data_IF_222235527188
#
_entry.id   IF_222235527188
#
_cell.length_a   1.000
_cell.length_b   1.000
_cell.length_c   1.000
_cell.angle_alpha   90.00
_cell.angle_beta   90.00
_cell.angle_gamma   90.00
#
_symmetry.space_group_name_H-M   'P 1'
#
loop_
_entity.id
_entity.type
_entity.pdbx_description
1 polymer ?
#
# COMPACT_ATOMS: atom_id res chain seq x y z
N UNK A 1 -4.80 30.67 -9.19
CA UNK A 1 -5.64 29.39 -9.46
C UNK A 1 -6.35 28.85 -7.97
N UNK A 2 -7.86 28.84 -8.29
CA UNK A 2 -8.36 28.53 -7.38
C UNK A 2 -7.83 26.94 -7.14
N UNK A 3 -7.84 26.62 -5.58
CA UNK A 3 -7.34 25.37 -4.93
C UNK A 3 -8.08 24.79 -4.53
N UNK A 4 -8.25 23.03 -5.00
CA UNK A 4 -9.56 22.31 -5.04
C UNK A 4 -9.35 21.80 -3.09
N UNK A 5 -10.67 22.45 -2.85
CA UNK A 5 -10.99 21.76 -1.45
C UNK A 5 -11.51 20.95 -1.40
N UNK A 6 -12.71 20.49 -1.60
CA UNK A 6 -13.16 19.09 -1.94
C UNK A 6 -13.27 18.21 -3.17
N UNK A 7 -12.83 17.31 -3.29
CA UNK A 7 -13.78 16.09 -4.34
C UNK A 7 -14.63 15.30 -4.02
N UNK A 8 -15.46 15.29 -4.27
CA UNK A 8 -16.33 14.66 -4.41
C UNK A 8 -16.60 13.65 -5.59
N UNK A 9 -16.33 12.40 -5.78
CA UNK A 9 -16.51 11.28 -7.34
C UNK A 9 -17.38 9.88 -6.64
N UNK A 10 -17.94 9.97 -5.58
CA UNK A 10 -18.70 9.34 -5.10
C UNK A 10 -19.75 8.57 -6.21
N UNK A 11 -20.17 7.48 -6.08
CA UNK A 11 -20.65 6.47 -6.97
C UNK A 11 -20.63 6.83 -8.78
N UNK A 12 -19.29 6.76 -8.78
CA UNK A 12 -19.36 6.53 -10.41
C UNK A 12 -18.37 5.29 -11.00
N UNK A 13 -18.22 5.15 -11.61
CA UNK A 13 -17.65 4.27 -12.58
C UNK A 13 -16.56 4.05 -12.57
N UNK A 14 -15.57 5.17 -12.12
CA UNK A 14 -13.78 5.58 -12.09
C UNK A 14 -13.22 3.85 -11.77
N UNK A 15 -12.82 3.46 -12.75
CA UNK A 15 -12.27 2.62 -12.97
C UNK A 15 -10.55 2.72 -13.14
N UNK A 16 -9.69 2.15 -12.37
CA UNK A 16 -7.46 2.63 -12.65
C UNK A 16 -7.17 3.39 -11.06
N UNK A 17 -5.87 3.78 -10.97
CA UNK A 17 -5.34 4.13 -10.28
C UNK A 17 -5.33 5.62 -9.63
N UNK A 18 -5.55 5.84 -8.82
CA UNK A 18 -5.25 7.23 -7.74
C UNK A 18 -4.06 7.44 -8.44
N UNK A 19 -4.02 8.86 -9.30
CA UNK A 19 -2.83 9.56 -9.45
C UNK A 19 -2.28 9.98 -8.50
N UNK A 20 -0.76 9.56 -8.12
CA UNK A 20 0.38 10.63 -7.23
C UNK A 20 0.08 12.34 -6.71
N UNK A 21 0.00 12.89 -8.15
CA UNK A 21 -0.62 14.09 -8.39
C UNK A 21 -1.17 14.75 -7.45
N UNK A 22 -2.21 13.82 -6.63
CA UNK A 22 -2.99 14.03 -5.55
C UNK A 22 -2.07 14.58 -4.00
N UNK A 23 -1.10 13.85 -4.17
CA UNK A 23 0.37 13.91 -2.92
C UNK A 23 0.54 15.51 -2.46
N UNK A 24 0.46 15.74 -3.67
CA UNK A 24 1.17 17.36 -3.82
C UNK A 24 -0.48 18.15 -4.04
N UNK A 25 -1.50 17.95 -3.65
CA UNK A 25 -2.93 19.01 -3.68
C UNK A 25 -2.63 19.14 -1.74
N UNK A 26 -2.00 19.80 -1.17
CA UNK A 26 -2.34 20.80 0.12
C UNK A 26 -3.79 21.24 0.41
N UNK A 27 -4.24 21.77 -0.53
CA UNK A 27 -5.49 22.57 -0.22
C UNK A 27 -6.58 21.46 -0.09
N UNK A 28 -6.76 20.32 -0.68
CA UNK A 28 -8.00 19.55 -0.16
C UNK A 28 -8.25 19.13 1.38
N UNK A 29 -9.21 19.51 1.82
CA UNK A 29 -9.54 19.21 2.68
C UNK A 29 -10.84 18.22 3.09
N UNK A 30 -11.07 17.48 2.03
CA UNK A 30 -12.35 16.59 2.02
C UNK A 30 -12.60 15.69 0.59
N UNK A 31 -12.22 14.55 0.70
CA UNK A 31 -12.73 13.41 0.02
C UNK A 31 -13.55 12.42 -0.05
N UNK A 32 -14.33 12.54 -1.09
CA UNK A 32 -14.84 11.05 -1.31
C UNK A 32 -15.11 10.28 -2.39
N UNK A 33 -14.68 9.09 -2.62
CA UNK A 33 -14.44 8.31 -3.99
C UNK A 33 -14.97 7.26 -3.42
N UNK A 34 -16.35 7.31 -2.49
CA UNK A 34 -17.14 5.30 -2.13
C UNK A 34 -17.28 5.60 -3.77
N UNK A 35 -17.94 3.82 -3.58
CA UNK A 35 -18.67 3.06 -4.43
C UNK A 35 -18.19 3.45 -6.07
N UNK A 36 -16.77 3.17 -6.34
CA UNK A 36 -16.01 3.13 -7.75
C UNK A 36 -15.29 1.67 -7.62
N UNK A 37 -14.80 1.85 -8.74
CA UNK A 37 -13.86 0.62 -9.14
C UNK A 37 -12.10 1.12 -8.81
N UNK A 38 -11.84 1.96 -8.39
CA UNK A 38 -10.63 1.89 -7.84
C UNK A 38 -9.82 1.03 -7.73
N UNK A 39 -8.54 1.33 -7.70
CA UNK A 39 -7.30 0.03 -7.85
C UNK A 39 -6.16 0.51 -7.00
N UNK A 40 -5.44 -0.15 -6.45
CA UNK A 40 -3.79 0.52 -6.11
C UNK A 40 -3.79 1.04 -4.99
N UNK A 41 -2.56 1.39 -4.89
CA UNK A 41 -2.34 2.22 -3.07
C UNK A 41 -3.19 3.86 -3.24
N UNK A 42 -3.50 4.49 -2.18
CA UNK A 42 -3.81 5.26 -1.75
C UNK A 42 -2.44 6.36 -1.74
N UNK A 43 -2.78 7.69 -2.24
CA UNK A 43 -1.09 8.41 -1.91
C UNK A 43 -1.33 8.72 -0.75
N UNK A 44 0.11 9.29 -0.13
CA UNK A 44 0.28 8.92 0.89
C UNK A 44 0.04 11.08 1.52
N UNK A 45 -1.16 11.27 1.51
CA UNK A 45 -1.47 12.56 1.77
C UNK A 45 -2.31 12.78 2.54
N UNK A 46 -2.49 13.90 3.60
CA UNK A 46 -3.10 13.90 4.96
C UNK A 46 -4.54 13.85 4.74
N UNK A 47 -5.25 14.36 3.28
CA UNK A 47 -6.79 14.26 3.29
C UNK A 47 -6.93 12.72 2.90
N UNK A 48 -6.42 11.57 2.49
CA UNK A 48 -6.60 10.17 2.53
C UNK A 48 -6.46 9.39 3.40
N UNK A 49 -5.48 10.42 4.76
CA UNK A 49 -5.57 9.89 6.01
C UNK A 49 -6.57 9.91 6.72
N UNK A 50 -6.80 11.17 7.15
CA UNK A 50 -8.22 11.96 7.58
C UNK A 50 -9.50 11.58 6.94
N UNK A 51 -9.66 11.15 5.67
CA UNK A 51 -10.79 10.20 5.33
C UNK A 51 -11.48 9.55 6.06
N UNK A 52 -12.72 9.69 6.10
CA UNK A 52 -13.50 8.39 6.86
C UNK A 52 -13.41 7.20 6.21
N UNK A 53 -13.51 5.94 6.84
CA UNK A 53 -13.31 4.55 6.05
C UNK A 53 -14.97 4.68 5.04
N UNK A 54 -15.74 5.39 4.50
CA UNK A 54 -16.95 5.68 4.02
C UNK A 54 -16.49 6.18 3.14
N UNK A 55 -15.43 7.06 2.70
CA UNK A 55 -15.15 7.75 1.94
C UNK A 55 -14.39 7.07 0.75
N UNK A 56 -14.11 5.82 1.33
CA UNK A 56 -13.06 4.85 0.15
C UNK A 56 -13.44 3.67 -0.30
N UNK A 57 -15.07 3.45 0.96
CA UNK A 57 -15.64 1.76 0.90
C UNK A 57 -15.97 1.80 -0.52
N UNK A 58 -16.43 0.12 -0.95
CA UNK A 58 -16.95 0.02 -2.33
C UNK A 58 -15.88 -0.48 -2.98
N UNK A 59 -14.71 0.32 -2.92
CA UNK A 59 -13.53 0.26 -4.37
C UNK A 59 -12.71 -0.98 -3.79
N UNK A 60 -12.91 -2.23 -4.61
CA UNK A 60 -12.37 -3.69 -4.43
C UNK A 60 -10.97 -3.86 -4.78
N UNK A 61 -10.49 -2.94 -4.75
CA UNK A 61 -9.07 -3.15 -5.40
C UNK A 61 -8.27 -1.81 -4.58
N UNK A 62 -8.80 -0.94 -4.14
CA UNK A 62 -7.90 0.15 -3.38
C UNK A 62 -7.62 -0.30 -2.04
N UNK A 63 -6.06 -0.45 -1.65
CA UNK A 63 -5.26 -0.60 -0.78
C UNK A 63 -4.91 0.43 -0.12
N UNK A 64 -5.91 0.91 1.55
CA UNK A 64 -5.75 2.20 2.21
C UNK A 64 -4.48 2.19 3.11
N UNK A 65 -3.34 2.69 2.83
CA UNK A 65 -3.01 3.22 3.89
C UNK A 65 -3.70 3.34 5.19
N UNK A 66 -3.91 2.47 6.06
CA UNK A 66 -4.10 2.74 7.14
C UNK A 66 -2.97 2.84 8.44
N UNK A 67 -2.52 4.17 8.92
CA UNK A 67 -1.79 4.57 9.82
C UNK A 67 -2.97 4.28 11.09
N UNK A 68 -2.71 2.80 11.90
CA UNK A 68 -3.10 3.38 13.18
C UNK A 68 -3.12 4.29 14.27
N UNK A 69 -3.95 5.04 14.66
CA UNK A 69 -3.62 6.28 15.60
C UNK A 69 -2.97 5.71 16.75
N UNK A 70 -3.07 4.25 16.82
CA UNK A 70 -2.23 3.60 18.27
C UNK A 70 -0.63 2.81 18.10
N UNK A 71 0.10 3.58 16.65
CA UNK A 71 1.26 2.67 16.29
C UNK A 71 2.64 4.10 16.25
N UNK A 72 1.58 4.54 17.01
CA UNK A 72 2.51 6.01 17.87
C UNK A 72 3.52 5.16 18.81
N UNK A 73 3.28 4.49 19.79
CA UNK A 73 3.23 3.72 20.76
C UNK A 73 3.99 2.22 20.32
N UNK A 74 3.18 1.59 19.14
CA UNK A 74 3.77 0.35 19.14
C UNK A 74 4.77 0.01 18.18
N UNK A 75 5.40 0.53 18.07
CA UNK A 75 6.29 0.33 16.88
C UNK A 75 8.08 0.01 17.31
N UNK A 76 7.92 0.76 18.86
CA UNK A 76 8.93 -0.06 19.73
C UNK A 76 8.52 -1.27 19.96
N UNK A 77 7.88 -2.24 20.06
CA UNK A 77 7.84 -3.34 20.42
C UNK A 77 7.72 -4.95 19.48
N UNK A 78 7.30 -4.06 18.04
CA UNK A 78 8.35 -5.32 17.07
C UNK A 78 9.13 -5.64 16.61
N UNK A 79 9.86 -4.10 16.44
CA UNK A 79 11.26 -4.19 15.77
C UNK A 79 12.85 -4.96 16.69
N UNK A 80 12.15 -5.62 17.54
CA UNK A 80 12.61 -6.69 18.81
C UNK A 80 13.04 -8.05 18.37
N UNK A 81 12.15 -8.36 17.29
CA UNK A 81 12.21 -9.60 16.76
C UNK A 81 12.98 -9.77 15.61
N UNK A 82 14.51 -9.61 15.81
CA UNK A 82 15.77 -9.87 14.26
C UNK A 82 15.86 -12.01 14.46
N UNK A 83 15.53 -12.47 13.98
CA UNK A 83 16.38 -13.63 14.02
C UNK A 83 15.27 -14.45 12.40
N UNK A 84 15.58 -14.52 11.61
CA UNK A 84 15.68 -16.25 10.79
C UNK A 84 15.89 -15.62 9.11
N UNK A 85 17.47 -15.28 8.67
CA UNK A 85 18.05 -15.48 7.63
C UNK A 85 18.89 -16.72 7.62
N UNK A 86 18.40 -17.70 6.69
CA UNK A 86 18.89 -19.00 5.90
C UNK A 86 18.72 -19.15 4.58
N UNK A 87 18.82 -18.31 3.55
CA UNK A 87 18.92 -18.82 2.36
C UNK A 87 18.95 -20.29 1.46
N UNK A 88 18.21 -20.80 0.95
CA UNK A 88 18.52 -21.90 -0.02
C UNK A 88 18.28 -21.53 -1.52
N UNK A 89 20.30 -21.07 -1.59
CA UNK A 89 20.41 -21.71 -3.02
C UNK A 89 20.90 -22.79 -3.38
N UNK A 90 19.50 -23.01 -4.17
CA UNK A 90 19.64 -24.21 -4.85
C UNK A 90 20.28 -23.94 -6.32
N UNK A 91 21.90 -24.38 -6.41
CA UNK A 91 22.50 -24.23 -7.35
C UNK A 91 23.58 -25.42 -7.40
N UNK A 92 23.14 -26.52 -8.02
CA UNK A 92 24.58 -27.54 -9.11
C UNK A 92 25.56 -27.93 -7.78
N UNK A 93 25.28 -29.57 -8.26
CA UNK A 93 26.00 -30.43 -7.70
C UNK A 93 25.99 -31.75 -8.47
N UNK A 94 26.39 -31.39 -10.31
CA UNK A 94 26.74 -32.72 -10.64
C UNK A 94 28.11 -32.86 -10.75
N UNK A 95 28.58 -33.65 -10.36
CA UNK A 95 29.68 -34.63 -10.41
C UNK A 95 29.74 -36.54 -10.23
N UNK A 96 29.35 -37.42 -10.84
CA UNK A 96 29.99 -38.02 -11.16
C UNK A 96 30.37 -39.00 -10.00
N UNK A 97 30.04 -40.20 -10.06
CA UNK A 97 30.89 -41.50 -9.42
C UNK A 97 31.71 -42.18 -10.64
N UNK A 98 32.82 -41.56 -10.98
CA UNK A 98 33.66 -42.88 -11.56
C UNK A 98 35.27 -42.69 -11.44
N UNK A 99 35.88 -43.40 -10.70
CA UNK A 99 37.13 -44.19 -11.00
C UNK A 99 37.17 -45.82 -9.96
N UNK A 100 37.62 -46.04 -11.46
CA UNK A 100 38.03 -47.87 -11.26
C UNK A 100 39.55 -47.98 -10.22
N UNK A 101 40.40 -49.15 -9.95
CA UNK A 101 41.43 -49.59 -9.28
C UNK A 101 41.39 -49.68 -7.84
N UNK A 102 41.64 -50.82 -7.37
CA UNK A 102 42.13 -52.27 -7.65
C UNK A 102 41.35 -53.22 -7.18
#
# INVERSE_FOLDING_TARGET
MESLEKLNTAYNNLSSLIPKCFEKMHGLSGIDMSYNELEGSTPNSAVFRDAPLAALQKNKRLCRMLVPSILLTRWFFDFGRTKSGSQEQGINNLNTSGSLDD
#
